data_IF_791707149510
#
_entry.id   IF_791707149510
#
_cell.length_a   1.000
_cell.length_b   1.000
_cell.length_c   1.000
_cell.angle_alpha   90.00
_cell.angle_beta   90.00
_cell.angle_gamma   90.00
#
_symmetry.space_group_name_H-M   'P 1'
#
loop_
_entity.id
_entity.type
_entity.pdbx_description
1 polymer ?
#
# COMPACT_ATOMS: atom_id res chain seq x y z
N UNK A 1 0.62 5.80 0.46
CA UNK A 1 1.29 4.87 1.23
C UNK A 1 0.50 3.14 1.17
N UNK A 2 -0.61 3.47 0.55
CA UNK A 2 -1.43 2.15 0.21
C UNK A 2 -2.11 1.95 1.34
N UNK A 3 -2.26 2.82 2.31
CA UNK A 3 -3.37 2.75 3.05
C UNK A 3 -5.04 3.27 2.54
N UNK A 4 -6.25 2.75 3.26
CA UNK A 4 -7.03 3.88 2.77
C UNK A 4 -7.35 5.11 2.66
N UNK A 5 -7.56 5.83 1.89
CA UNK A 5 -8.02 7.73 2.04
C UNK A 5 -8.44 8.06 3.04
N UNK A 6 -9.03 7.62 3.86
CA UNK A 6 -9.84 8.02 5.08
C UNK A 6 -9.03 8.61 5.99
N UNK A 7 -7.60 6.87 6.10
CA UNK A 7 -7.21 7.42 7.21
C UNK A 7 -7.35 7.28 8.51
N UNK A 8 -6.86 7.55 9.77
CA UNK A 8 -7.12 7.17 11.12
C UNK A 8 -8.59 7.80 11.48
N UNK A 9 -8.60 9.49 11.58
CA UNK A 9 -9.70 10.20 12.26
C UNK A 9 -10.68 10.38 11.52
N UNK A 10 -11.00 9.94 10.24
CA UNK A 10 -11.67 10.06 9.07
C UNK A 10 -12.83 8.85 8.99
N UNK A 11 -11.96 7.82 9.45
CA UNK A 11 -12.25 6.65 9.46
C UNK A 11 -13.28 6.60 10.73
N UNK A 12 -12.60 6.81 12.04
CA UNK A 12 -13.46 7.21 13.50
C UNK A 12 -14.32 7.86 12.85
N UNK A 13 -14.92 8.88 12.19
CA UNK A 13 -15.69 10.10 12.38
C UNK A 13 -16.34 8.90 10.90
N UNK A 14 -16.86 8.07 10.53
CA UNK A 14 -17.28 7.38 9.42
C UNK A 14 -18.14 6.17 10.40
N UNK A 15 -16.89 5.55 10.95
CA UNK A 15 -17.55 4.32 12.09
C UNK A 15 -17.90 4.71 12.74
N UNK A 16 -18.04 5.87 13.82
CA UNK A 16 -18.62 6.50 15.03
C UNK A 16 -17.41 6.62 16.20
N UNK A 17 -17.31 7.10 16.97
CA UNK A 17 -16.56 7.30 17.66
C UNK A 17 -16.83 6.56 19.17
N UNK A 18 -18.09 6.35 19.20
CA UNK A 18 -18.50 5.51 20.04
C UNK A 18 -18.50 4.22 20.24
N UNK A 19 -18.46 3.60 18.43
CA UNK A 19 -18.10 2.35 18.19
C UNK A 19 -16.33 1.95 18.23
N UNK A 20 -15.85 3.48 17.71
CA UNK A 20 -14.74 2.91 18.57
C UNK A 20 -13.73 2.69 19.44
N UNK A 21 -14.85 3.88 20.56
CA UNK A 21 -14.63 3.40 21.74
C UNK A 21 -14.99 2.03 22.32
N UNK A 22 -15.81 1.58 22.09
CA UNK A 22 -16.23 0.40 22.46
C UNK A 22 -15.40 -0.74 22.18
N UNK A 23 -14.94 -0.57 20.90
CA UNK A 23 -13.98 -1.77 20.11
C UNK A 23 -12.45 -1.49 21.04
N UNK A 24 -12.16 -0.23 21.42
CA UNK A 24 -10.85 -0.19 22.48
C UNK A 24 -10.89 -0.66 23.80
N UNK A 25 -12.41 -0.36 24.27
CA UNK A 25 -12.52 -1.01 25.78
C UNK A 25 -12.66 -2.06 25.73
N UNK A 26 -13.22 -3.07 24.43
CA UNK A 26 -13.34 -4.54 24.68
C UNK A 26 -11.89 -5.17 24.38
N UNK A 27 -11.31 -4.65 23.37
CA UNK A 27 -9.92 -5.10 23.57
C UNK A 27 -9.04 -5.13 24.85
N UNK A 28 -9.03 -3.71 25.37
CA UNK A 28 -8.34 -3.44 26.68
C UNK A 28 -8.63 -4.57 28.01
N UNK A 29 -10.02 -4.23 27.93
CA UNK A 29 -10.99 -5.89 29.00
C UNK A 29 -10.16 -7.11 28.35
N UNK A 30 -10.27 -7.75 27.68
CA UNK A 30 -10.41 -9.11 27.00
C UNK A 30 -9.03 -9.34 26.62
N UNK A 31 -7.70 -8.45 26.40
CA UNK A 31 -6.50 -8.93 26.41
C UNK A 31 -5.87 -8.46 27.30
N UNK A 32 -6.10 -8.71 28.48
CA UNK A 32 -4.69 -8.74 29.76
C UNK A 32 -3.05 -8.72 29.53
N UNK A 33 -3.14 -9.47 28.72
CA UNK A 33 -1.75 -10.11 28.60
C UNK A 33 -1.15 -9.35 27.18
N UNK A 34 -1.60 -8.58 26.65
CA UNK A 34 -1.17 -8.31 25.23
C UNK A 34 -0.21 -7.51 25.68
N UNK A 35 1.04 -7.59 25.26
CA UNK A 35 2.22 -6.29 25.59
C UNK A 35 1.86 -4.63 25.10
N UNK A 36 1.14 -4.59 23.92
CA UNK A 36 0.54 -3.59 23.52
C UNK A 36 -0.70 -3.06 24.51
N UNK A 37 -1.23 -3.90 25.20
CA UNK A 37 -2.76 -3.36 26.23
C UNK A 37 -2.87 -1.93 26.11
N UNK A 38 -1.85 -1.18 27.08
CA UNK A 38 -1.69 0.41 27.12
C UNK A 38 -2.29 1.12 26.07
N UNK A 39 -1.72 1.06 24.74
CA UNK A 39 -2.29 2.03 23.68
C UNK A 39 -3.77 1.45 23.23
N UNK A 40 -4.56 1.10 24.01
CA UNK A 40 -5.85 1.14 23.63
C UNK A 40 -6.67 1.74 25.00
N UNK A 41 -6.12 2.44 26.23
CA UNK A 41 -6.42 3.56 27.06
C UNK A 41 -6.41 4.79 26.23
N UNK A 42 -7.60 5.19 25.84
CA UNK A 42 -7.89 6.31 25.24
C UNK A 42 -7.75 7.40 25.66
N UNK A 43 -7.23 8.61 25.10
CA UNK A 43 -7.11 9.80 25.45
C UNK A 43 -8.06 10.21 26.03
N UNK A 44 -7.94 11.58 26.95
CA UNK A 44 -9.04 12.41 27.78
C UNK A 44 -9.79 12.91 26.89
N UNK A 45 -9.55 13.65 25.58
CA UNK A 45 -10.14 14.58 24.89
C UNK A 45 -11.09 13.45 24.38
N UNK A 46 -11.17 12.43 23.69
CA UNK A 46 -11.99 11.06 23.11
C UNK A 46 -13.51 11.19 24.34
N UNK A 47 -13.38 10.83 25.25
CA UNK A 47 -14.13 10.68 26.17
C UNK A 47 -14.98 12.15 26.40
N UNK A 48 -14.12 13.42 26.32
CA UNK A 48 -15.08 14.76 26.25
C UNK A 48 -16.01 14.85 24.82
N UNK A 49 -15.08 13.89 23.63
CA UNK A 49 -16.22 14.27 22.65
C UNK A 49 -17.29 13.15 23.05
N UNK A 50 -17.43 12.02 23.23
CA UNK A 50 -18.70 11.35 23.46
C UNK A 50 -19.58 12.56 24.11
N UNK A 51 -18.86 13.16 25.34
CA UNK A 51 -19.86 13.20 26.36
C UNK A 51 -20.59 14.57 25.15
N UNK A 52 -19.79 15.12 24.56
CA UNK A 52 -20.08 16.48 24.01
C UNK A 52 -21.02 15.79 22.45
N UNK A 53 -21.46 14.40 22.85
CA UNK A 53 -22.19 13.80 21.42
C UNK A 53 -21.24 14.22 20.04
N UNK A 54 -19.99 14.46 19.95
CA UNK A 54 -19.43 14.37 18.70
C UNK A 54 -18.62 13.00 18.21
N UNK A 55 -19.83 12.76 17.49
CA UNK A 55 -19.60 10.98 17.19
C UNK A 55 -19.30 11.04 15.75
N UNK A 56 -18.94 11.62 15.30
CA UNK A 56 -18.42 11.97 13.58
C UNK A 56 -19.90 12.04 12.85
N UNK A 57 -19.84 11.32 11.63
CA UNK A 57 -20.35 11.95 9.95
C UNK A 57 -21.98 11.76 11.15
N UNK A 58 -22.30 10.71 11.96
CA UNK A 58 -23.96 10.69 12.47
C UNK A 58 -24.33 11.61 13.06
N UNK A 59 -23.46 12.41 14.00
CA UNK A 59 -23.80 13.36 14.68
C UNK A 59 -23.09 15.12 14.14
N UNK A 60 -23.31 15.48 13.05
CA UNK A 60 -22.78 16.35 12.38
C UNK A 60 -21.26 17.05 12.88
N UNK A 61 -20.79 16.19 13.79
CA UNK A 61 -19.32 16.89 14.13
C UNK A 61 -18.34 15.21 14.79
N UNK A 62 -17.17 15.62 14.82
CA UNK A 62 -16.47 14.36 15.28
C UNK A 62 -14.90 15.37 14.82
N UNK A 63 -14.37 14.77 14.57
CA UNK A 63 -12.87 14.96 14.50
C UNK A 63 -12.74 16.00 13.23
N UNK A 64 -13.56 15.56 12.49
CA UNK A 64 -14.19 16.73 11.55
C UNK A 64 -15.30 17.11 11.35
N UNK A 65 -15.75 18.63 11.17
CA UNK A 65 -17.36 18.97 11.15
C UNK A 65 -17.09 19.59 9.78
N UNK A 66 -18.42 19.67 9.35
CA UNK A 66 -18.58 20.33 7.58
C UNK A 66 -19.80 21.25 7.95
N UNK A 67 -19.51 22.45 7.43
CA UNK A 67 -20.12 23.78 7.82
C UNK A 67 -20.82 23.99 6.17
N UNK A 68 -21.80 24.65 6.28
CA UNK A 68 -22.05 25.55 4.35
C UNK A 68 -21.83 27.33 5.31
N UNK A 69 -21.64 27.98 4.59
CA UNK A 69 -21.70 29.42 4.87
C UNK A 69 -23.02 29.94 3.99
N UNK A 70 -23.60 30.97 4.02
CA UNK A 70 -24.10 31.55 3.69
C UNK A 70 -25.32 31.52 2.08
N UNK A 71 -23.88 31.29 1.27
CA UNK A 71 -23.91 30.84 -0.31
C UNK A 71 -23.94 29.59 -0.48
N UNK A 72 -23.93 28.81 0.29
CA UNK A 72 -23.89 27.18 0.19
C UNK A 72 -22.62 26.78 0.16
N UNK A 73 -21.37 27.00 0.25
CA UNK A 73 -20.20 27.17 -0.17
C UNK A 73 -19.76 25.99 1.08
N UNK A 74 -19.38 24.33 1.10
CA UNK A 74 -18.81 23.83 1.93
C UNK A 74 -17.60 24.41 2.65
N UNK A 75 -17.39 24.46 3.55
CA UNK A 75 -15.74 24.04 4.31
C UNK A 75 -16.04 22.92 5.19
N UNK A 76 -14.92 22.51 5.22
CA UNK A 76 -14.45 21.50 6.52
C UNK A 76 -13.65 21.78 7.82
N UNK A 77 -14.03 21.83 8.89
CA UNK A 77 -12.99 22.02 9.95
C UNK A 77 -12.45 20.94 10.64
N UNK A 78 -11.75 21.23 11.28
CA UNK A 78 -10.86 19.93 12.13
C UNK A 78 -10.72 20.16 13.34
N UNK A 79 -10.92 19.52 14.27
CA UNK A 79 -10.89 19.70 15.82
C UNK A 79 -9.66 19.59 16.40
N UNK A 80 -9.00 20.72 17.10
CA UNK A 80 -7.80 21.46 17.84
C UNK A 80 -8.10 20.14 19.07
N UNK A 81 -7.24 18.93 19.07
CA UNK A 81 -7.29 17.92 20.17
C UNK A 81 -6.85 18.56 21.62
N UNK A 82 -6.34 19.82 21.43
CA UNK A 82 -5.61 20.80 22.93
C UNK A 82 -7.13 21.57 23.32
N UNK A 83 -7.49 22.20 22.30
CA UNK A 83 -8.08 23.56 22.95
C UNK A 83 -10.41 23.07 22.67
N UNK A 84 -10.19 21.48 21.65
CA UNK A 84 -11.69 21.71 21.31
C UNK A 84 -12.12 22.39 20.91
N UNK A 85 -11.90 22.56 20.20
CA UNK A 85 -11.95 23.62 19.00
C UNK A 85 -12.25 24.10 17.95
N UNK A 86 -13.15 23.83 16.53
CA UNK A 86 -13.06 23.76 15.33
C UNK A 86 -12.62 24.79 14.68
N UNK A 87 -11.39 24.50 13.69
CA UNK A 87 -11.03 25.65 12.90
C UNK A 87 -10.77 24.99 11.46
N UNK A 88 -10.63 25.88 10.67
CA UNK A 88 -10.52 25.57 8.84
C UNK A 88 -9.31 24.53 8.72
N UNK A 89 -9.34 23.61 8.29
CA UNK A 89 -8.09 22.45 7.87
C UNK A 89 -6.91 23.34 7.39
N UNK A 90 -5.55 23.46 8.13
CA UNK A 90 -4.44 23.81 7.56
C UNK A 90 -3.90 22.88 6.97
N UNK A 91 -3.87 23.37 5.34
CA UNK A 91 -2.33 22.33 4.44
C UNK A 91 -1.06 22.29 5.17
N UNK A 92 -0.93 21.14 6.04
CA UNK A 92 0.64 21.29 6.40
C UNK A 92 1.23 20.07 4.94
N UNK A 93 2.67 20.53 4.58
CA UNK A 93 3.34 20.36 3.57
C UNK A 93 4.55 19.66 4.56
N UNK A 94 5.17 18.46 4.02
CA UNK A 94 6.56 17.63 4.56
C UNK A 94 7.06 17.38 3.62
N UNK A 95 8.15 17.61 3.46
CA UNK A 95 9.76 17.85 2.43
C UNK A 95 9.65 15.57 2.17
N UNK A 96 9.23 15.17 3.19
CA UNK A 96 9.74 13.75 3.35
C UNK A 96 8.50 13.36 2.46
N UNK A 97 7.04 13.43 2.69
CA UNK A 97 5.89 13.16 1.90
C UNK A 97 5.59 13.81 0.25
N UNK A 98 6.39 14.89 -0.09
CA UNK A 98 6.42 15.10 -0.88
C UNK A 98 7.68 14.18 -1.92
N UNK A 99 8.56 14.37 -0.97
CA UNK A 99 9.78 12.92 -1.96
C UNK A 99 9.07 11.89 -2.28
N UNK A 100 8.17 10.83 -0.91
CA UNK A 100 8.03 9.17 -0.98
C UNK A 100 6.38 9.85 -2.02
N UNK A 101 5.88 11.26 -2.94
CA UNK A 101 4.74 11.30 -3.54
C UNK A 101 5.36 10.81 -5.07
N UNK A 102 6.62 11.56 -5.49
CA UNK A 102 6.99 11.00 -6.48
C UNK A 102 7.63 10.08 -7.01
N UNK A 103 7.43 8.62 -6.38
CA UNK A 103 7.89 7.81 -6.02
C UNK A 103 6.88 6.66 -6.72
N UNK A 104 6.51 6.00 -7.86
CA UNK A 104 5.77 5.80 -8.29
C UNK A 104 5.25 4.34 -7.79
N UNK A 105 6.42 3.51 -8.09
CA UNK A 105 5.88 2.18 -6.93
C UNK A 105 5.66 2.92 -5.93
N UNK A 106 4.41 2.42 -4.62
CA UNK A 106 4.11 2.52 -3.24
C UNK A 106 5.05 1.67 -2.51
N UNK A 107 5.21 0.38 -2.63
CA UNK A 107 6.08 -0.34 -2.11
C UNK A 107 7.75 0.61 -1.45
N UNK A 108 7.91 1.18 -2.38
CA UNK A 108 9.72 1.88 -2.81
C UNK A 108 9.72 3.09 -1.61
N UNK A 109 8.42 3.93 -1.34
CA UNK A 109 8.10 4.79 -0.35
C UNK A 109 8.52 4.27 0.65
N UNK A 110 8.34 3.65 1.36
CA UNK A 110 8.32 3.34 2.86
C UNK A 110 9.59 3.41 3.11
N UNK A 111 10.60 3.13 2.63
CA UNK A 111 12.30 3.43 2.68
C UNK A 111 11.96 5.37 2.88
N UNK A 112 11.62 5.63 1.74
CA UNK A 112 11.77 7.43 1.96
C UNK A 112 11.52 8.02 2.98
N UNK A 113 10.11 7.42 3.40
CA UNK A 113 9.22 7.79 4.97
C UNK A 113 10.04 7.74 6.06
N UNK A 114 10.96 6.37 6.12
CA UNK A 114 11.36 6.37 7.70
C UNK A 114 12.85 6.80 7.51
N UNK A 115 13.68 7.41 6.17
CA UNK A 115 14.74 8.14 6.06
C UNK A 115 14.38 9.50 6.15
N UNK A 116 13.04 9.98 6.44
CA UNK A 116 12.86 11.68 6.30
C UNK A 116 13.43 12.02 8.17
N UNK A 117 13.97 13.16 7.69
CA UNK A 117 14.76 13.99 8.76
C UNK A 117 12.91 14.69 9.63
N UNK A 118 12.14 15.39 8.64
CA UNK A 118 11.14 16.27 9.43
C UNK A 118 10.02 15.43 9.83
N UNK A 119 8.97 15.99 10.79
CA UNK A 119 8.02 14.95 11.52
C UNK A 119 7.60 14.18 11.19
N UNK A 120 7.10 14.02 9.62
CA UNK A 120 6.63 13.27 9.03
C UNK A 120 7.45 12.03 9.04
N UNK A 121 8.79 11.91 9.06
CA UNK A 121 9.83 10.86 8.75
C UNK A 121 9.69 10.38 10.43
N UNK A 122 9.46 10.83 11.19
CA UNK A 122 9.83 10.76 12.89
C UNK A 122 8.10 10.10 13.00
N UNK A 123 7.13 10.48 12.58
CA UNK A 123 6.04 9.94 12.75
C UNK A 123 5.76 8.55 11.81
N UNK A 124 6.74 8.15 10.81
CA UNK A 124 6.90 7.22 10.21
C UNK A 124 7.57 5.83 10.79
N UNK A 125 8.54 6.21 11.63
CA UNK A 125 9.71 5.94 12.17
C UNK A 125 8.97 5.12 13.45
N UNK A 126 8.17 5.93 14.12
CA UNK A 126 7.63 5.59 15.40
C UNK A 126 6.07 4.46 15.07
N UNK A 127 5.66 5.00 14.07
CA UNK A 127 4.88 3.90 13.48
C UNK A 127 4.73 2.52 12.81
N UNK A 128 5.70 2.54 12.10
CA UNK A 128 6.39 0.77 11.76
C UNK A 128 7.39 0.60 12.67
N UNK A 129 8.19 1.02 13.53
CA UNK A 129 8.78 0.28 13.98
C UNK A 129 8.40 -0.71 15.50
N UNK A 130 7.30 0.23 15.79
CA UNK A 130 5.96 0.02 16.83
C UNK A 130 5.29 -0.96 16.05
N UNK A 131 5.20 -1.38 15.02
CA UNK A 131 4.38 -2.20 14.31
C UNK A 131 5.30 -3.38 14.16
N UNK A 132 6.44 -3.16 13.85
CA UNK A 132 7.14 -4.33 13.80
C UNK A 132 7.51 -4.78 14.61
N UNK A 133 7.84 -4.38 16.00
CA UNK A 133 7.85 -4.59 17.26
C UNK A 133 6.45 -5.78 17.71
N UNK A 134 5.56 -5.37 17.27
CA UNK A 134 4.09 -6.24 17.52
C UNK A 134 4.37 -7.20 16.69
N UNK A 135 4.08 -7.05 15.23
CA UNK A 135 3.91 -8.28 14.45
C UNK A 135 5.01 -9.68 14.70
N UNK A 136 6.37 -9.32 14.87
CA UNK A 136 7.32 -10.20 14.97
C UNK A 136 6.66 -11.23 16.28
N UNK A 137 6.08 -10.67 17.16
CA UNK A 137 5.65 -12.08 18.36
C UNK A 137 4.75 -12.18 17.68
N UNK A 138 3.64 -12.04 16.85
CA UNK A 138 2.66 -12.65 16.07
C UNK A 138 2.81 -13.92 15.74
N UNK A 139 4.05 -14.29 15.27
CA UNK A 139 4.60 -15.52 15.00
C UNK A 139 5.56 -16.41 15.89
N UNK A 140 5.48 -17.36 16.63
CA UNK A 140 3.81 -18.02 15.95
C UNK A 140 2.92 -18.29 16.88
N UNK A 141 2.59 -17.15 17.05
CA UNK A 141 1.32 -16.96 18.35
C UNK A 141 0.12 -17.12 17.76
N UNK A 142 -0.17 -16.42 16.78
CA UNK A 142 -1.32 -16.53 15.74
C UNK A 142 -1.03 -17.00 13.89
N UNK A 143 -0.05 -17.09 13.77
CA UNK A 143 0.51 -17.46 12.77
C UNK A 143 1.62 -18.22 12.77
N UNK A 144 2.09 -19.49 11.93
CA UNK A 144 3.16 -19.68 11.58
C UNK A 144 3.64 -19.57 10.43
N UNK A 145 3.53 -18.99 9.33
CA UNK A 145 3.56 -18.37 8.46
C UNK A 145 3.28 -16.33 8.29
N UNK A 146 4.38 -15.55 8.29
CA UNK A 146 4.58 -14.64 8.37
C UNK A 146 3.65 -13.84 7.03
N UNK A 147 3.22 -14.34 5.70
CA UNK A 147 2.73 -13.85 4.54
C UNK A 147 1.09 -13.71 5.13
N UNK A 148 0.46 -14.82 5.65
CA UNK A 148 -0.59 -14.89 6.39
C UNK A 148 -0.98 -13.69 7.13
N UNK A 149 -0.01 -12.88 8.03
CA UNK A 149 -0.34 -11.78 8.73
C UNK A 149 -0.24 -10.77 7.88
N UNK A 150 0.14 -10.43 6.76
CA UNK A 150 0.47 -9.66 5.37
C UNK A 150 -0.76 -9.71 4.60
N UNK A 151 -1.42 -10.85 4.70
CA UNK A 151 -2.57 -11.10 4.04
C UNK A 151 -4.06 -11.11 4.28
N UNK A 152 -3.92 -11.26 6.04
CA UNK A 152 -4.68 -10.80 6.61
C UNK A 152 -5.28 -9.34 6.97
N UNK A 153 -4.06 -8.09 6.75
CA UNK A 153 -3.79 -6.84 7.18
C UNK A 153 -4.49 -6.09 5.78
N UNK A 154 -3.88 -6.70 4.40
CA UNK A 154 -4.14 -6.50 3.04
C UNK A 154 -5.88 -6.74 3.15
N UNK A 155 -6.32 -7.78 3.70
CA UNK A 155 -7.77 -8.55 3.35
C UNK A 155 -8.73 -7.11 4.50
N UNK A 156 -8.37 -7.09 5.41
CA UNK A 156 -9.10 -6.97 6.69
C UNK A 156 -8.67 -5.25 6.59
N UNK A 157 -7.79 -4.42 6.23
CA UNK A 157 -7.77 -3.14 5.87
C UNK A 157 -7.39 -2.65 4.95
N UNK A 158 -7.74 -3.72 3.92
CA UNK A 158 -7.59 -2.65 2.51
C UNK A 158 -6.32 -2.22 2.45
N UNK A 159 -5.00 -2.53 2.98
CA UNK A 159 -3.68 -2.40 2.98
C UNK A 159 -3.41 -2.70 1.30
N UNK A 160 -2.45 -1.61 0.76
CA UNK A 160 -1.80 -2.63 -0.35
C UNK A 160 -0.64 -3.46 -0.17
N UNK A 161 0.06 -3.39 0.90
CA UNK A 161 0.99 -4.20 1.07
C UNK A 161 0.83 -4.90 2.77
N UNK A 162 1.65 -5.33 3.04
CA UNK A 162 1.52 -6.21 4.77
C UNK A 162 2.72 -5.44 5.43
N UNK A 163 2.61 -5.60 6.70
CA UNK A 163 3.53 -5.29 7.51
C UNK A 163 4.85 -5.96 7.44
N UNK A 164 5.40 -7.52 7.42
CA UNK A 164 6.39 -7.94 6.65
C UNK A 164 6.84 -7.33 5.44
N UNK A 165 5.59 -7.14 4.24
CA UNK A 165 6.36 -6.70 3.20
C UNK A 165 6.70 -4.78 3.29
N UNK A 166 5.91 -4.35 4.26
CA UNK A 166 6.77 -2.74 4.31
C UNK A 166 8.25 -3.43 5.14
N UNK A 167 8.30 -4.27 6.17
CA UNK A 167 9.52 -3.97 6.47
C UNK A 167 10.65 -4.57 5.53
N UNK A 168 10.25 -5.61 4.79
CA UNK A 168 10.87 -6.00 3.80
C UNK A 168 11.69 -5.08 2.83
N UNK A 169 10.42 -4.07 2.40
CA UNK A 169 10.94 -3.05 1.37
C UNK A 169 12.14 -2.12 2.62
N UNK A 170 12.15 -1.67 3.61
CA UNK A 170 13.17 -0.90 4.28
C UNK A 170 13.50 -1.46 4.90
N UNK A 171 14.33 -2.67 4.58
CA UNK A 171 15.19 -3.58 5.36
C UNK A 171 14.78 -4.17 6.68
N UNK A 172 15.69 -5.38 6.72
CA UNK A 172 15.16 -6.01 8.15
C UNK A 172 16.11 -5.53 9.08
N UNK A 173 17.43 -5.37 9.06
CA UNK A 173 18.27 -4.44 10.04
C UNK A 173 17.97 -3.05 10.11
N UNK A 174 17.55 -2.39 8.92
CA UNK A 174 16.80 -0.73 8.97
C UNK A 174 15.34 -0.94 10.12
N UNK A 175 14.58 -1.85 10.19
CA UNK A 175 13.75 -2.04 10.51
C UNK A 175 14.05 -2.19 12.53
N UNK A 176 15.00 -3.32 12.56
CA UNK A 176 15.10 -3.52 14.13
C UNK A 176 16.25 -2.37 14.43
N UNK A 177 17.43 -1.39 13.91
CA UNK A 177 17.07 0.08 14.43
C UNK A 177 16.29 0.68 14.79
N UNK A 178 15.52 0.99 13.99
CA UNK A 178 14.08 1.93 14.07
C UNK A 178 13.30 1.59 15.58
N UNK A 179 13.40 0.06 15.61
CA UNK A 179 12.75 -0.54 17.14
C UNK A 179 13.53 -0.79 18.33
N UNK A 180 14.94 -0.59 18.15
CA UNK A 180 15.65 -0.48 19.35
C UNK A 180 15.67 0.93 19.70
N UNK A 181 15.38 2.38 18.85
CA UNK A 181 15.73 3.48 19.12
C UNK A 181 14.25 3.65 19.85
N UNK A 182 13.20 2.55 19.61
CA UNK A 182 12.12 2.81 20.27
C UNK A 182 11.85 2.73 22.08
N UNK A 183 12.87 1.71 22.36
CA UNK A 183 12.91 0.44 23.22
C UNK A 183 12.76 -0.84 22.93
N UNK A 184 12.20 -1.20 21.80
CA UNK A 184 11.90 -2.67 21.63
C UNK A 184 13.21 -3.40 20.93
N UNK A 185 12.88 -4.95 21.55
CA UNK A 185 13.91 -5.94 21.11
C UNK A 185 13.47 -6.63 20.07
N UNK A 186 14.33 -6.61 19.08
CA UNK A 186 14.00 -8.35 17.94
C UNK A 186 13.90 -9.43 18.66
N UNK A 187 12.49 -10.04 17.93
CA UNK A 187 12.38 -11.24 18.18
C UNK A 187 13.80 -12.40 17.93
N UNK A 188 13.86 -13.63 18.85
CA UNK A 188 15.04 -14.28 18.86
C UNK A 188 14.77 -14.25 17.05
N UNK A 189 14.05 -15.12 16.30
CA UNK A 189 13.81 -15.63 15.04
C UNK A 189 14.18 -14.33 14.06
N UNK A 190 14.18 -13.08 14.62
CA UNK A 190 15.01 -12.00 13.75
C UNK A 190 16.47 -12.31 13.46
N UNK A 191 16.90 -11.76 14.96
CA UNK A 191 17.97 -11.97 15.27
C UNK A 191 19.12 -12.86 14.77
N UNK A 192 18.36 -14.47 15.04
CA UNK A 192 18.80 -15.36 13.97
C UNK A 192 19.07 -15.36 12.35
N UNK A 193 18.00 -14.77 11.73
CA UNK A 193 18.24 -14.26 10.71
C UNK A 193 19.23 -13.68 10.20
N UNK A 194 18.88 -12.22 11.06
CA UNK A 194 20.85 -11.43 11.10
C UNK A 194 21.59 -12.43 10.96
N UNK A 195 21.94 -12.78 12.21
CA UNK A 195 23.44 -13.97 12.25
C UNK A 195 23.39 -14.58 10.96
N UNK A 196 22.26 -14.97 10.16
CA UNK A 196 22.37 -16.39 9.49
C UNK A 196 22.55 -15.53 7.91
N UNK A 197 22.74 -14.32 7.89
CA UNK A 197 23.23 -13.12 6.95
C UNK A 197 21.49 -13.58 5.88
N UNK A 198 20.84 -13.40 6.36
CA UNK A 198 19.38 -13.69 5.89
C UNK A 198 18.97 -12.11 6.33
N UNK A 199 18.30 -11.14 5.09
CA UNK A 199 18.61 -9.67 4.65
C UNK A 199 16.96 -9.33 4.61
N UNK A 200 16.16 -10.18 3.99
CA UNK A 200 14.75 -10.42 3.60
C UNK A 200 13.85 -11.28 3.95
N UNK A 201 12.33 -11.22 4.01
CA UNK A 201 11.35 -11.97 4.20
C UNK A 201 11.00 -12.85 2.94
N UNK A 202 10.92 -12.05 1.71
CA UNK A 202 10.58 -12.15 0.81
C UNK A 202 11.19 -11.83 -0.52
N UNK A 203 11.39 -13.08 -1.25
CA UNK A 203 12.25 -13.17 -2.31
C UNK A 203 11.54 -13.65 -4.07
N UNK A 204 11.75 -12.85 -5.10
CA UNK A 204 11.63 -13.17 -6.51
C UNK A 204 12.73 -14.14 -6.77
N UNK A 205 12.33 -15.58 -6.80
CA UNK A 205 13.01 -16.56 -7.08
C UNK A 205 12.06 -17.78 -8.31
N UNK A 206 12.80 -17.61 -9.31
CA UNK A 206 11.87 -18.27 -10.80
C UNK A 206 10.68 -17.46 -10.88
N UNK A 207 10.47 -16.77 -10.99
CA UNK A 207 9.24 -15.83 -11.38
C UNK A 207 8.42 -16.14 -10.37
N UNK A 208 8.26 -16.62 -9.23
CA UNK A 208 7.97 -17.23 -7.73
C UNK A 208 8.09 -15.92 -6.73
N UNK A 209 7.16 -15.94 -5.88
CA UNK A 209 7.19 -15.05 -4.72
C UNK A 209 7.70 -15.77 -3.44
N UNK A 210 8.89 -16.33 -2.97
CA UNK A 210 8.82 -17.07 -1.92
C UNK A 210 9.30 -15.82 -0.34
N UNK A 211 8.68 -16.97 0.55
CA UNK A 211 8.61 -16.34 1.65
C UNK A 211 9.88 -16.86 2.52
N UNK A 212 10.45 -16.64 3.62
CA UNK A 212 11.52 -17.11 5.12
C UNK A 212 9.98 -18.31 5.57
N UNK A 213 10.29 -19.20 5.58
CA UNK A 213 9.85 -19.99 6.55
C UNK A 213 10.85 -20.53 7.97
N UNK A 214 9.84 -20.43 8.96
CA UNK A 214 10.83 -20.58 10.31
C UNK A 214 10.92 -21.74 10.66
N UNK A 215 10.26 -22.75 10.13
CA UNK A 215 9.99 -24.03 10.52
C UNK A 215 11.50 -24.93 9.98
N UNK A 216 11.53 -24.55 8.37
CA UNK A 216 12.68 -24.43 7.67
C UNK A 216 14.00 -24.19 7.59
N UNK A 217 14.01 -22.63 8.12
CA UNK A 217 14.64 -21.75 7.94
C UNK A 217 15.33 -21.77 6.90
N UNK A 218 14.19 -22.08 5.92
CA UNK A 218 14.76 -21.44 4.25
C UNK A 218 14.01 -21.14 3.17
N UNK A 219 13.79 -20.20 2.22
CA UNK A 219 12.78 -19.79 1.28
C UNK A 219 12.29 -20.99 0.91
N UNK A 220 11.09 -20.59 1.13
CA UNK A 220 9.83 -21.92 0.12
C UNK A 220 8.20 -20.91 -0.66
N UNK A 221 8.49 -21.57 -1.95
CA UNK A 221 6.93 -20.63 -2.94
C UNK A 221 6.18 -20.27 -1.30
N UNK A 222 5.66 -19.45 -1.84
CA UNK A 222 4.06 -18.71 -1.40
C UNK A 222 3.18 -19.50 -2.07
N UNK A 223 2.62 -20.19 -1.56
CA UNK A 223 1.00 -20.76 -1.68
C UNK A 223 0.32 -20.43 -2.50
N UNK A 224 -0.51 -20.81 -3.87
CA UNK A 224 -1.31 -20.30 -4.53
C UNK A 224 -1.36 -19.66 -5.63
N UNK A 225 0.43 -19.39 -6.28
CA UNK A 225 0.70 -19.17 -6.98
C UNK A 225 1.25 -20.26 -8.51
N UNK A 226 1.06 -21.25 -8.26
CA UNK A 226 1.35 -22.34 -9.32
C UNK A 226 0.89 -22.63 -10.11
N UNK A 227 -0.71 -22.11 -10.42
CA UNK A 227 -1.24 -21.49 -11.88
C UNK A 227 -1.34 -20.22 -12.39
N UNK A 228 -0.08 -19.90 -11.80
CA UNK A 228 -0.32 -18.08 -12.11
C UNK A 228 0.85 -17.42 -12.74
N UNK A 229 0.89 -16.45 -13.33
CA UNK A 229 1.87 -15.57 -13.96
C UNK A 229 1.79 -14.41 -13.63
N UNK A 230 2.81 -13.86 -12.48
CA UNK A 230 2.77 -12.84 -12.44
C UNK A 230 3.73 -11.80 -12.70
N UNK A 231 3.25 -11.12 -13.77
CA UNK A 231 3.98 -10.35 -15.04
C UNK A 231 5.44 -9.45 -14.11
N UNK A 232 4.90 -8.94 -13.31
CA UNK A 232 6.18 -7.90 -12.48
C UNK A 232 7.43 -8.74 -11.65
N UNK A 233 6.63 -10.66 -11.46
CA UNK A 233 7.74 -11.31 -11.02
C UNK A 233 8.87 -12.01 -12.29
N UNK A 234 8.80 -11.55 -13.50
CA UNK A 234 9.47 -11.82 -14.66
C UNK A 234 10.94 -11.55 -14.64
N UNK A 235 11.52 -12.06 -15.31
CA UNK A 235 12.51 -11.59 -15.14
C UNK A 235 13.28 -10.26 -16.51
N UNK A 236 13.12 -9.48 -16.46
CA UNK A 236 13.87 -8.47 -18.01
C UNK A 236 14.46 -9.46 -18.76
N UNK A 237 14.98 -10.66 -18.98
CA UNK A 237 15.30 -11.33 -19.67
C UNK A 237 14.12 -11.95 -20.86
N UNK A 238 12.71 -11.74 -19.79
CA UNK A 238 11.96 -12.44 -20.83
C UNK A 238 11.06 -11.10 -21.88
N UNK A 239 11.71 -9.83 -21.28
CA UNK A 239 11.31 -8.58 -22.23
C UNK A 239 11.76 -8.84 -23.68
N UNK A 240 10.57 -8.57 -24.58
CA UNK A 240 11.01 -9.09 -26.32
C UNK A 240 11.13 -7.57 -26.82
N UNK A 241 10.08 -6.95 -26.52
CA UNK A 241 10.39 -5.56 -26.81
C UNK A 241 9.17 -4.47 -26.09
N UNK A 242 9.69 -2.92 -25.92
CA UNK A 242 8.65 -2.41 -25.04
C UNK A 242 9.17 -0.76 -25.80
N UNK A 243 7.85 -0.11 -25.41
CA UNK A 243 8.35 1.56 -25.10
C UNK A 243 8.31 1.83 -23.97
N UNK A 244 7.49 3.39 -24.13
CA UNK A 244 7.26 4.26 -22.85
C UNK A 244 5.75 3.65 -22.71
N UNK A 245 4.53 3.14 -23.37
CA UNK A 245 3.23 2.83 -22.80
C UNK A 245 2.99 1.32 -22.73
N UNK A 246 3.50 0.72 -23.20
CA UNK A 246 3.55 -0.59 -23.51
C UNK A 246 5.02 -2.05 -23.48
N UNK A 247 4.74 -3.02 -23.10
CA UNK A 247 5.90 -4.22 -22.63
C UNK A 247 5.31 -5.56 -23.49
N UNK A 248 6.41 -6.27 -24.49
CA UNK A 248 5.83 -7.44 -24.49
C UNK A 248 7.23 -7.99 -23.88
N UNK A 249 6.35 -9.18 -23.02
CA UNK A 249 7.09 -10.65 -22.60
C UNK A 249 7.02 -11.62 -23.18
N UNK A 250 7.83 -12.81 -23.16
CA UNK A 250 7.92 -13.88 -23.58
C UNK A 250 7.10 -14.61 -22.29
N UNK A 251 6.18 -15.37 -22.09
CA UNK A 251 5.69 -15.60 -20.50
C UNK A 251 5.64 -17.30 -20.89
N UNK A 252 6.54 -18.11 -21.89
CA UNK A 252 6.80 -19.06 -21.65
C UNK A 252 5.63 -19.94 -22.75
N UNK A 253 6.14 -21.46 -23.29
CA UNK A 253 5.19 -22.11 -24.00
C UNK A 253 4.85 -21.29 -25.28
N UNK A 254 5.92 -20.63 -25.73
CA UNK A 254 5.86 -19.88 -27.14
C UNK A 254 4.35 -18.69 -27.22
N UNK A 255 4.21 -18.29 -25.59
CA UNK A 255 2.94 -17.07 -25.66
C UNK A 255 3.74 -16.15 -25.31
N UNK A 256 3.68 -14.59 -26.43
CA UNK A 256 3.91 -13.29 -25.65
C UNK A 256 2.81 -12.87 -25.05
N UNK A 257 2.89 -12.14 -23.73
CA UNK A 257 2.00 -11.11 -23.08
C UNK A 257 2.23 -9.63 -23.47
N UNK A 258 1.30 -8.75 -23.62
CA UNK A 258 1.79 -7.46 -24.18
C UNK A 258 0.70 -6.98 -22.86
N UNK A 259 1.90 -6.08 -22.28
CA UNK A 259 1.40 -5.24 -21.03
C UNK A 259 1.19 -3.72 -21.12
N UNK A 260 0.03 -3.05 -20.94
CA UNK A 260 -0.56 -1.57 -20.98
C UNK A 260 0.32 -0.73 -19.77
N UNK A 261 1.17 -0.17 -20.27
CA UNK A 261 1.76 0.81 -18.59
C UNK A 261 1.60 2.67 -18.64
N UNK A 262 0.36 3.19 -19.35
CA UNK A 262 0.20 3.84 -19.49
C UNK A 262 -1.46 3.85 -18.18
N UNK A 263 -0.90 5.83 -17.65
CA UNK A 263 -2.35 5.76 -16.32
C UNK A 263 -3.53 5.01 -16.74
N UNK A 264 -4.14 4.53 -15.86
CA UNK A 264 -4.83 3.17 -15.68
C UNK A 264 -5.01 2.69 -16.94
N UNK A 265 -3.83 1.95 -17.90
CA UNK A 265 -3.94 1.01 -18.78
C UNK A 265 -4.69 1.84 -19.76
N UNK A 266 -4.75 3.14 -20.15
CA UNK A 266 -5.56 3.45 -21.07
C UNK A 266 -5.17 3.34 -23.05
N UNK A 267 -5.47 3.46 -23.70
CA UNK A 267 -5.73 3.11 -25.32
C UNK A 267 -4.95 3.99 -25.84
N UNK A 268 -3.64 4.13 -26.17
CA UNK A 268 -3.22 5.67 -27.25
C UNK A 268 -1.91 5.01 -27.88
N UNK A 269 -1.89 5.84 -28.52
CA UNK A 269 -0.63 5.34 -30.01
C UNK A 269 0.58 4.51 -29.73
N UNK A 270 1.26 4.48 -28.39
CA UNK A 270 2.19 3.67 -28.12
C UNK A 270 1.86 2.38 -27.66
N UNK A 271 0.33 2.05 -26.90
CA UNK A 271 0.11 0.85 -26.76
C UNK A 271 -1.21 0.26 -28.24
N UNK A 272 -1.26 0.85 -29.21
CA UNK A 272 -1.44 0.24 -30.77
C UNK A 272 -0.18 0.12 -31.41
N UNK A 273 1.12 0.81 -30.86
CA UNK A 273 2.12 0.21 -31.91
C UNK A 273 2.58 -1.02 -30.95
N UNK A 274 2.40 -0.94 -29.29
CA UNK A 274 2.52 -2.30 -29.21
C UNK A 274 2.37 -3.43 -29.49
N UNK A 275 0.77 -3.39 -29.59
CA UNK A 275 -0.26 -4.57 -30.24
C UNK A 275 0.17 -4.83 -31.63
N UNK A 276 0.44 -4.04 -32.77
CA UNK A 276 0.51 -4.43 -33.68
C UNK A 276 1.87 -4.89 -33.87
N UNK A 277 2.95 -4.30 -32.93
CA UNK A 277 4.77 -5.45 -32.85
C UNK A 277 4.46 -6.35 -32.20
N UNK A 278 3.39 -7.12 -31.37
CA UNK A 278 3.23 -8.50 -30.91
C UNK A 278 2.25 -9.26 -31.89
N UNK A 279 2.31 -8.63 -32.44
CA UNK A 279 1.15 -9.41 -33.79
C UNK A 279 2.15 -9.86 -34.78
N UNK A 280 2.80 -9.05 -35.05
CA UNK A 280 4.52 -9.07 -36.41
C UNK A 280 5.22 -10.28 -35.89
N UNK A 281 5.37 -9.70 -34.42
CA UNK A 281 6.40 -11.18 -33.48
C UNK A 281 5.63 -12.29 -33.14
N UNK A 282 4.74 -12.48 -32.88
CA UNK A 282 3.82 -13.27 -32.73
C UNK A 282 3.73 -14.23 -34.19
N UNK A 283 3.81 -13.76 -35.17
CA UNK A 283 3.59 -14.61 -36.92
C UNK A 283 4.74 -14.76 -37.19
N UNK A 284 5.79 -14.63 -36.20
CA UNK A 284 7.51 -15.06 -37.19
C UNK A 284 7.56 -16.35 -36.22
N UNK A 285 7.46 -16.25 -34.82
CA UNK A 285 8.24 -17.31 -34.11
C UNK A 285 7.50 -17.62 -32.56
N UNK A 286 6.38 -17.08 -32.66
CA UNK A 286 5.26 -17.61 -31.47
C UNK A 286 4.22 -18.19 -31.68
N UNK A 287 3.52 -18.64 -30.70
CA UNK A 287 2.14 -19.42 -30.74
C UNK A 287 0.51 -18.69 -30.78
N UNK A 288 0.99 -17.82 -30.20
CA UNK A 288 -0.21 -16.75 -29.80
C UNK A 288 0.14 -15.86 -28.75
N UNK A 289 -0.62 -15.02 -28.56
CA UNK A 289 -0.78 -13.69 -27.50
C UNK A 289 -1.59 -13.62 -26.77
N UNK A 290 -0.96 -12.59 -25.75
CA UNK A 290 -2.11 -13.24 -24.09
C UNK A 290 -2.16 -11.27 -24.10
N UNK A 291 -2.91 -10.93 -23.74
CA UNK A 291 -3.42 -9.18 -23.56
C UNK A 291 -3.27 -9.43 -22.28
N UNK A 292 -2.54 -8.78 -20.91
CA UNK A 292 -2.28 -8.96 -19.63
C UNK A 292 -2.24 -7.95 -18.99
N UNK A 293 -2.74 -7.46 -18.07
CA UNK A 293 -2.25 -6.17 -17.42
C UNK A 293 -2.43 -6.70 -15.86
N UNK A 294 -1.15 -6.21 -15.22
CA UNK A 294 -1.27 -6.14 -13.55
C UNK A 294 -1.73 -4.29 -13.32
N UNK A 295 -2.79 -4.42 -12.53
CA UNK A 295 -3.29 -3.39 -11.74
C UNK A 295 -4.57 -3.69 -11.71
N UNK A 296 -4.99 -2.45 -11.24
CA UNK A 296 -6.73 -2.40 -10.59
C UNK A 296 -7.78 -2.66 -11.53
N UNK A 297 -7.63 -2.31 -12.99
CA UNK A 297 -8.16 -2.29 -14.25
C UNK A 297 -7.56 -2.84 -15.38
N UNK A 298 -7.93 -3.56 -16.16
CA UNK A 298 -7.41 -4.08 -17.49
C UNK A 298 -7.39 -2.94 -18.64
N UNK A 299 -8.01 -1.90 -18.93
CA UNK A 299 -8.41 -0.82 -19.49
C UNK A 299 -9.20 0.13 -18.78
N UNK A 300 -8.87 1.27 -19.18
CA UNK A 300 -9.93 2.83 -19.13
C UNK A 300 -10.92 3.33 -20.30
N UNK A 301 -10.52 2.39 -21.27
CA UNK A 301 -10.43 2.49 -22.84
C UNK A 301 -9.87 3.42 -23.56
N UNK A 302 -10.50 4.65 -24.50
CA UNK A 302 -9.27 5.38 -25.19
C UNK A 302 -8.51 6.62 -24.64
N UNK A 303 -7.64 7.14 -25.01
CA UNK A 303 -6.91 8.42 -24.52
C UNK A 303 -8.14 9.56 -25.32
N UNK A 304 -9.25 9.83 -24.72
CA UNK A 304 -9.78 10.92 -24.71
C UNK A 304 -9.60 12.05 -25.31
N UNK A 305 -8.24 12.54 -24.83
CA UNK A 305 -7.21 13.34 -24.55
C UNK A 305 -6.60 13.45 -25.90
N UNK A 306 -6.05 12.58 -26.39
CA UNK A 306 -5.72 12.14 -27.70
C UNK A 306 -6.10 12.40 -29.00
N UNK A 307 -7.58 11.85 -28.98
CA UNK A 307 -8.51 11.70 -30.16
C UNK A 307 -9.48 13.18 -29.97
N UNK A 308 -9.54 13.98 -29.01
CA UNK A 308 -9.82 15.35 -29.20
C UNK A 308 -8.76 16.67 -29.71
N UNK A 309 -7.35 16.12 -29.35
CA UNK A 309 -6.11 16.48 -30.09
C UNK A 309 -6.60 15.93 -32.03
N UNK A 310 -6.49 15.17 -31.67
CA UNK A 310 -6.21 14.50 -33.51
C UNK A 310 -7.31 15.10 -33.99
N UNK A 311 -9.02 15.29 -33.15
CA UNK A 311 -10.24 15.45 -33.96
C UNK A 311 -10.17 17.18 -34.30
N UNK A 312 -9.10 18.39 -33.73
CA UNK A 312 -9.17 19.73 -33.07
C UNK A 312 -8.11 19.90 -34.22
N UNK A 313 -7.25 19.07 -34.38
CA UNK A 313 -6.14 19.55 -35.57
C UNK A 313 -6.34 18.58 -36.93
N UNK A 314 -7.95 18.08 -37.27
CA UNK A 314 -8.74 17.61 -38.30
C UNK A 314 -8.03 16.81 -39.02
N UNK A 315 -6.98 15.73 -37.98
CA UNK A 315 -6.28 14.43 -38.69
C UNK A 315 -7.05 13.18 -38.54
N UNK A 316 -7.94 12.95 -38.93
CA UNK A 316 -9.53 12.10 -39.00
C UNK A 316 -9.02 10.73 -39.32
N UNK A 317 -7.78 10.74 -40.08
CA UNK A 317 -6.99 8.93 -40.25
C UNK A 317 -6.27 8.90 -39.21
N UNK A 318 -6.23 9.55 -38.39
CA UNK A 318 -5.35 9.21 -37.01
C UNK A 318 -6.50 8.47 -35.77
N UNK A 319 -8.32 8.94 -35.81
CA UNK A 319 -8.96 8.55 -35.15
C UNK A 319 -9.32 6.88 -35.55
N UNK A 320 -8.94 7.01 -36.91
CA UNK A 320 -9.58 5.34 -37.01
C UNK A 320 -8.46 4.49 -37.26
#
# INVERSE_FOLDING_TARGET
IGSPKSATFRTSDVVGLDTTVNVATGIYDNCPNDEFRDTFKLPKYIYTMLENNWLGSKTDGGFYKRIKDENGKSTILSLDLKTLEYSPVKKVSFETLNNAKKISNVIDRFSVLVNGSDKAGEFYRFNFGTMFSYIQNRIPEISDELYRVDDALRAGFGWKNGPFQIWNSIGIKKGVEIMESLGHKPAKWISEMINNKIDCFYKIQDSKVNYYDLNTKSFIIKPGQDSLIILNNLNTSSTVWENNDSIIKDIGDGILNIEFRTKMNTLGQGVLMGLNKAVDLAEKNYRGIVIGNEGSHFSAGANLGAIFMAAAEQEYDEIN
#
